data_IF_142184535897
#
_entry.id   IF_142184535897
#
_cell.length_a   1.000
_cell.length_b   1.000
_cell.length_c   1.000
_cell.angle_alpha   90.00
_cell.angle_beta   90.00
_cell.angle_gamma   90.00
#
_symmetry.space_group_name_H-M   'P 1'
#
loop_
_entity.id
_entity.type
_entity.pdbx_description
1 polymer ?
#
# COMPACT_ATOMS: atom_id res chain seq x y z
N UNK A 1 15.84 1.60 -13.90
CA UNK A 1 14.30 1.83 -13.85
C UNK A 1 13.94 1.31 -12.36
N UNK A 2 13.04 1.75 -11.33
CA UNK A 2 12.67 1.50 -10.34
C UNK A 2 12.24 0.01 -10.56
N UNK A 3 12.16 -0.68 -9.36
CA UNK A 3 11.60 -2.11 -9.41
C UNK A 3 10.38 -2.01 -8.51
N UNK A 4 9.31 -1.60 -9.31
CA UNK A 4 8.08 -1.99 -8.41
C UNK A 4 7.52 -3.19 -7.52
N UNK A 5 7.19 -3.41 -6.16
CA UNK A 5 6.34 -4.22 -6.26
C UNK A 5 5.31 -4.25 -5.52
N UNK A 6 4.20 -5.53 -6.21
CA UNK A 6 2.83 -4.54 -6.54
C UNK A 6 2.47 -5.97 -5.71
N UNK A 7 2.66 -7.48 -6.07
CA UNK A 7 2.22 -8.27 -5.40
C UNK A 7 3.61 -8.99 -4.29
N UNK A 8 2.92 -9.97 -3.18
CA UNK A 8 4.28 -10.62 -2.50
C UNK A 8 4.29 -11.65 -2.89
N UNK A 9 5.49 -12.53 -2.82
CA UNK A 9 6.14 -13.96 -3.56
C UNK A 9 5.62 -14.43 -2.37
N UNK A 10 5.67 -15.78 -3.18
CA UNK A 10 5.10 -17.13 -1.68
C UNK A 10 5.94 -17.68 -0.67
N UNK A 11 7.50 -16.79 -0.96
CA UNK A 11 8.45 -16.71 0.40
C UNK A 11 7.80 -15.80 1.35
N UNK A 12 7.79 -14.60 0.55
CA UNK A 12 7.30 -13.47 1.35
C UNK A 12 6.08 -14.08 2.53
N UNK A 13 5.29 -14.48 1.80
CA UNK A 13 3.82 -14.75 2.49
C UNK A 13 4.22 -15.96 3.44
N UNK A 14 5.03 -16.62 3.36
CA UNK A 14 5.45 -17.60 4.13
C UNK A 14 6.13 -17.49 5.14
N UNK A 15 6.90 -16.42 5.09
CA UNK A 15 7.78 -15.71 6.17
C UNK A 15 7.24 -15.12 7.06
N UNK A 16 5.47 -14.43 6.93
CA UNK A 16 4.61 -13.88 7.22
C UNK A 16 4.04 -14.59 8.13
N UNK A 17 3.66 -15.90 7.55
CA UNK A 17 2.61 -16.69 8.42
C UNK A 17 3.86 -17.60 9.28
N UNK A 18 5.07 -17.60 8.96
CA UNK A 18 6.32 -18.08 10.39
C UNK A 18 6.38 -17.42 11.61
N UNK A 19 5.90 -16.01 11.77
CA UNK A 19 6.24 -15.33 12.48
C UNK A 19 5.13 -15.98 13.99
N UNK A 20 6.14 -16.18 14.85
CA UNK A 20 5.07 -16.16 16.06
C UNK A 20 4.56 -15.12 16.63
N UNK A 21 3.05 -15.85 16.70
CA UNK A 21 2.34 -14.36 16.47
C UNK A 21 2.05 -14.14 18.15
N UNK A 22 2.23 -12.83 18.74
CA UNK A 22 2.64 -12.14 19.49
C UNK A 22 1.47 -11.04 19.61
N UNK A 23 0.67 -10.61 19.48
CA UNK A 23 -0.51 -9.90 19.19
C UNK A 23 -1.07 -9.08 17.80
N UNK A 24 -1.56 -7.85 18.16
CA UNK A 24 -1.98 -7.05 16.72
C UNK A 24 -0.70 -7.08 15.52
N UNK A 25 -1.44 -7.13 14.66
CA UNK A 25 0.17 -6.72 13.45
C UNK A 25 -0.46 -5.59 13.10
N UNK A 26 0.38 -4.44 12.79
CA UNK A 26 -0.10 -2.68 11.98
C UNK A 26 0.80 -3.37 10.94
N UNK A 27 0.23 -2.90 9.51
CA UNK A 27 0.24 -3.62 8.32
C UNK A 27 0.77 -1.98 7.40
N UNK A 28 1.45 -1.24 7.37
CA UNK A 28 2.47 -0.19 6.96
C UNK A 28 2.12 -0.41 5.16
N UNK A 29 1.37 0.09 4.83
CA UNK A 29 1.40 0.59 3.32
C UNK A 29 2.01 1.69 3.04
N UNK A 30 2.52 1.89 1.60
CA UNK A 30 3.14 2.98 1.31
C UNK A 30 3.42 2.77 -0.38
N UNK A 31 2.05 3.71 -0.85
CA UNK A 31 1.67 3.47 -2.14
C UNK A 31 2.17 4.61 -2.95
N UNK A 32 2.52 4.10 -4.03
CA UNK A 32 3.08 5.19 -5.08
C UNK A 32 2.34 4.26 -6.52
N UNK A 33 1.51 5.65 -6.96
CA UNK A 33 0.57 5.79 -7.89
C UNK A 33 1.06 6.04 -9.24
N UNK A 34 0.54 5.47 -10.58
CA UNK A 34 0.33 5.96 -11.49
C UNK A 34 -0.20 7.24 -11.63
N UNK A 35 0.04 8.07 -12.97
CA UNK A 35 0.00 9.35 -12.88
C UNK A 35 -1.74 8.94 -13.85
N UNK A 36 -1.62 7.71 -14.85
CA UNK A 36 -2.35 7.39 -15.62
C UNK A 36 -2.18 6.34 -15.51
N UNK A 37 -3.23 5.44 -15.92
CA UNK A 37 -3.31 3.85 -16.19
C UNK A 37 -3.89 3.55 -17.77
N UNK A 38 -3.00 2.77 -17.90
CA UNK A 38 -3.19 2.24 -19.52
C UNK A 38 -4.73 1.95 -20.38
N UNK A 39 -5.32 1.27 -19.43
CA UNK A 39 -6.60 0.50 -19.63
C UNK A 39 -7.68 1.31 -19.79
N UNK A 40 -7.90 2.90 -18.87
CA UNK A 40 -8.80 3.63 -18.92
C UNK A 40 -8.56 5.01 -18.51
N UNK A 41 -7.30 5.47 -18.70
CA UNK A 41 -6.45 6.72 -18.33
C UNK A 41 -6.72 7.14 -17.15
N UNK A 42 -7.18 6.62 -16.35
CA UNK A 42 -7.48 7.22 -14.99
C UNK A 42 -6.43 7.03 -14.05
N UNK A 43 -6.10 8.08 -12.97
CA UNK A 43 -5.10 8.06 -12.06
C UNK A 43 -5.08 6.53 -11.45
N UNK A 44 -3.81 5.91 -10.94
CA UNK A 44 -3.98 5.06 -10.30
C UNK A 44 -4.63 5.22 -8.55
N UNK A 45 -4.34 6.27 -8.08
CA UNK A 45 -5.21 6.91 -7.02
C UNK A 45 -6.77 6.77 -7.30
N UNK A 46 -7.35 6.99 -7.90
CA UNK A 46 -8.89 7.05 -8.52
C UNK A 46 -8.94 5.36 -8.27
N UNK A 47 -8.15 4.77 -9.28
CA UNK A 47 -8.48 3.27 -9.50
C UNK A 47 -8.30 2.74 -7.69
N UNK A 48 -7.60 3.09 -7.08
CA UNK A 48 -7.01 2.76 -5.93
C UNK A 48 -8.26 2.54 -4.57
N UNK A 49 -8.53 4.38 -4.71
CA UNK A 49 -9.72 4.36 -4.56
C UNK A 49 -11.45 3.36 -4.34
N UNK A 50 -11.52 3.53 -5.64
CA UNK A 50 -12.62 2.16 -5.78
C UNK A 50 -12.25 0.79 -5.12
N UNK A 51 -10.93 0.56 -5.29
CA UNK A 51 -10.41 -1.01 -4.71
C UNK A 51 -10.50 -1.09 -3.19
N UNK A 52 -10.39 0.20 -2.82
CA UNK A 52 -9.88 0.05 -0.95
C UNK A 52 -11.77 0.43 -0.40
N UNK A 53 -12.82 0.89 -1.47
CA UNK A 53 -13.95 0.86 -1.08
C UNK A 53 -14.86 -0.12 -1.11
N UNK A 54 -14.43 -1.36 -2.41
CA UNK A 54 -14.60 -2.66 -2.02
C UNK A 54 -14.18 -3.47 -1.29
N UNK A 55 -12.99 -3.63 -0.85
CA UNK A 55 -11.83 -4.06 0.02
C UNK A 55 -12.55 -4.10 1.45
N UNK A 56 -13.14 -2.92 1.66
CA UNK A 56 -13.54 -2.33 3.26
C UNK A 56 -14.11 -3.39 3.64
N UNK A 57 -15.28 -3.62 3.57
CA UNK A 57 -15.86 -4.55 4.10
C UNK A 57 -15.18 -5.96 4.44
N UNK A 58 -14.53 -6.55 3.52
CA UNK A 58 -13.61 -8.03 3.46
C UNK A 58 -12.59 -7.46 4.96
N UNK A 59 -12.21 -6.50 4.89
CA UNK A 59 -10.92 -6.06 5.97
C UNK A 59 -11.75 -5.98 6.97
N UNK A 60 -12.70 -5.45 7.32
CA UNK A 60 -13.86 -5.18 8.90
C UNK A 60 -14.39 -6.63 8.93
N UNK A 61 -14.60 -7.40 8.15
CA UNK A 61 -15.21 -8.76 8.47
C UNK A 61 -13.97 -9.44 8.84
N UNK A 62 -12.75 -9.32 8.93
CA UNK A 62 -11.39 -10.74 8.87
C UNK A 62 -11.19 -9.56 10.81
N UNK A 63 -11.75 -8.29 11.05
CA UNK A 63 -11.75 -7.73 12.29
C UNK A 63 -10.12 -6.94 12.27
N UNK A 64 -9.86 -6.32 10.77
CA UNK A 64 -9.07 -5.60 10.31
C UNK A 64 -9.80 -4.01 10.80
N UNK A 65 -8.91 -2.79 10.84
CA UNK A 65 -9.48 -1.48 10.60
C UNK A 65 -8.17 -0.70 10.37
N UNK A 66 -8.19 0.40 9.35
CA UNK A 66 -7.85 1.83 9.38
C UNK A 66 -7.47 2.42 10.79
N UNK A 67 -5.84 2.18 10.96
CA UNK A 67 -5.56 2.86 12.51
C UNK A 67 -4.89 4.32 12.28
N UNK A 68 -4.26 4.59 10.52
CA UNK A 68 -4.19 5.72 9.98
C UNK A 68 -4.07 5.48 9.08
N UNK A 69 -4.13 7.38 8.35
CA UNK A 69 -3.99 7.21 7.14
C UNK A 69 -3.50 9.02 6.88
N UNK A 70 -2.81 9.10 5.60
CA UNK A 70 -2.17 10.58 5.60
C UNK A 70 -1.72 10.23 4.20
N UNK A 71 -2.02 12.03 3.56
CA UNK A 71 -1.26 12.26 2.31
C UNK A 71 0.02 12.95 2.80
N UNK A 72 1.33 12.29 1.95
CA UNK A 72 2.71 12.81 2.71
C UNK A 72 2.55 14.22 2.31
N UNK A 73 3.67 14.77 2.78
CA UNK A 73 3.91 16.79 2.28
C UNK A 73 5.17 17.35 2.13
N UNK A 74 6.06 16.51 2.59
CA UNK A 74 7.14 16.60 1.81
C UNK A 74 8.31 15.73 2.77
N UNK A 75 9.27 15.52 2.08
CA UNK A 75 10.79 14.60 2.26
C UNK A 75 11.82 15.26 2.95
N UNK A 76 11.66 15.37 4.46
CA UNK A 76 12.73 15.78 5.53
C UNK A 76 14.28 15.22 5.17
N UNK A 77 13.92 14.15 5.54
CA UNK A 77 14.73 13.13 5.07
C UNK A 77 14.98 12.09 4.19
N UNK A 78 15.51 12.70 3.04
CA UNK A 78 15.29 11.78 1.55
C UNK A 78 16.86 12.31 0.78
N UNK A 79 17.23 11.21 -0.28
CA UNK A 79 18.19 11.69 -1.21
C UNK A 79 17.49 12.92 -1.93
N UNK A 80 18.95 13.57 -2.53
CA UNK A 80 18.39 15.14 -2.69
C UNK A 80 17.13 14.85 -4.06
N UNK A 81 17.48 13.67 -4.64
CA UNK A 81 16.36 13.56 -6.02
C UNK A 81 14.99 12.81 -5.68
N UNK A 82 15.05 12.37 -4.04
CA UNK A 82 13.73 11.64 -3.98
C UNK A 82 12.23 11.96 -3.79
N UNK A 83 11.61 11.35 -5.12
CA UNK A 83 10.48 12.41 -5.48
C UNK A 83 9.44 10.99 -5.48
N UNK A 84 9.36 10.05 -4.74
CA UNK A 84 8.33 9.14 -4.72
C UNK A 84 7.21 9.08 -3.57
N UNK A 85 7.37 9.98 -2.96
CA UNK A 85 6.29 10.15 -1.71
C UNK A 85 6.18 11.66 -1.41
N UNK A 86 6.15 12.63 -2.77
CA UNK A 86 5.48 13.47 -2.88
C UNK A 86 4.90 13.89 -3.87
#
# INVERSE_FOLDING_TARGET
>A
MATFSIDPSREQIKALMSLASTGPIVMLNLLRFKPSTENNGLSGQALYAEYAKAAAPFLQAAGGRVVWHGHPQANLIAPPDETSWG
#
